data_IF_096829018314
#
_entry.id   IF_096829018314
#
_cell.length_a   1.000
_cell.length_b   1.000
_cell.length_c   1.000
_cell.angle_alpha   90.00
_cell.angle_beta   90.00
_cell.angle_gamma   90.00
#
_symmetry.space_group_name_H-M   'P 1'
#
loop_
_entity.id
_entity.type
_entity.pdbx_description
1 polymer ?
#
# COMPACT_ATOMS: atom_id res chain seq x y z
N UNK A 1 5.32 -17.60 20.18
CA UNK A 1 5.58 -16.09 20.43
C UNK A 1 5.72 -15.56 18.98
N UNK A 2 4.95 -14.27 18.43
CA UNK A 2 4.93 -13.61 17.24
C UNK A 2 6.30 -12.57 17.35
N UNK A 3 7.30 -12.75 15.93
CA UNK A 3 7.90 -11.75 16.03
C UNK A 3 7.38 -10.71 15.53
N UNK A 4 7.30 -9.66 15.51
CA UNK A 4 7.18 -8.26 14.63
C UNK A 4 8.16 -7.87 14.04
N UNK A 5 7.79 -8.20 12.98
CA UNK A 5 9.39 -7.07 12.68
C UNK A 5 8.71 -5.12 12.16
N UNK A 6 9.53 -4.11 11.82
CA UNK A 6 9.55 -2.82 11.78
C UNK A 6 10.07 -2.90 10.18
N UNK A 7 9.02 -2.43 9.12
CA UNK A 7 9.37 -2.44 7.66
C UNK A 7 9.01 -0.91 7.39
N UNK A 8 10.03 -0.65 6.79
CA UNK A 8 10.16 0.81 6.13
C UNK A 8 9.64 0.72 5.43
N UNK A 9 9.03 1.79 4.58
CA UNK A 9 8.31 2.23 3.44
C UNK A 9 8.92 2.83 2.72
N UNK A 10 9.00 2.19 1.53
CA UNK A 10 9.91 3.16 0.89
C UNK A 10 9.64 4.79 0.43
N UNK A 11 8.31 4.90 0.49
CA UNK A 11 7.95 6.64 0.57
C UNK A 11 8.84 7.56 1.57
N UNK A 12 9.22 7.24 2.86
CA UNK A 12 10.00 7.84 3.67
C UNK A 12 8.73 7.79 5.05
N UNK A 13 7.26 7.51 4.71
CA UNK A 13 6.16 7.82 5.56
C UNK A 13 6.06 7.00 6.88
N UNK A 14 7.56 6.31 7.51
CA UNK A 14 7.38 5.53 8.70
C UNK A 14 7.76 4.01 8.73
N UNK A 15 7.50 3.57 9.45
CA UNK A 15 7.65 1.84 9.09
C UNK A 15 6.21 0.79 10.12
N UNK A 16 5.78 0.25 9.62
CA UNK A 16 4.70 -0.58 10.05
C UNK A 16 5.52 -1.46 10.64
N UNK A 17 4.66 -2.26 11.97
CA UNK A 17 5.08 -3.37 12.59
C UNK A 17 4.25 -4.56 11.65
N UNK A 18 4.80 -5.46 11.70
CA UNK A 18 4.16 -6.41 10.65
C UNK A 18 4.49 -7.76 11.24
N UNK A 19 3.49 -8.64 11.77
CA UNK A 19 3.24 -10.22 12.01
C UNK A 19 4.09 -11.40 10.82
N UNK A 20 5.31 -11.13 10.93
CA UNK A 20 5.76 -12.32 9.51
C UNK A 20 5.15 -13.87 9.98
N UNK A 21 5.09 -14.03 11.09
CA UNK A 21 4.10 -15.72 10.91
C UNK A 21 2.56 -15.61 10.18
N UNK A 22 2.41 -14.60 10.14
CA UNK A 22 1.37 -14.50 9.09
C UNK A 22 1.41 -14.31 7.75
N UNK A 23 2.55 -13.94 7.53
CA UNK A 23 3.44 -13.92 6.30
C UNK A 23 3.63 -15.14 5.48
N UNK A 24 3.20 -16.13 4.40
CA UNK A 24 3.94 -16.85 3.57
C UNK A 24 5.44 -15.96 2.90
N UNK A 25 6.48 -16.89 3.41
CA UNK A 25 7.67 -16.85 3.25
C UNK A 25 8.76 -17.39 1.73
N UNK A 26 8.99 -16.67 1.16
CA UNK A 26 9.94 -17.17 -0.15
C UNK A 26 11.37 -16.82 -0.11
N UNK A 27 12.06 -17.80 -0.36
CA UNK A 27 13.51 -18.18 -0.89
C UNK A 27 13.69 -17.88 -1.88
N UNK A 28 14.97 -16.81 -2.68
CA UNK A 28 15.20 -16.68 -4.09
C UNK A 28 16.99 -17.08 -3.72
N UNK A 29 17.22 -18.08 -4.44
CA UNK A 29 18.80 -18.03 -3.88
C UNK A 29 19.44 -17.23 -5.26
N UNK A 30 20.49 -16.52 -4.93
CA UNK A 30 21.69 -15.69 -5.78
C UNK A 30 22.63 -16.55 -5.64
N UNK A 31 22.92 -16.96 -6.88
CA UNK A 31 24.23 -17.45 -6.89
C UNK A 31 25.47 -16.15 -6.76
N UNK A 32 25.95 -15.91 -6.05
CA UNK A 32 27.11 -15.06 -5.70
C UNK A 32 28.61 -15.60 -6.96
N UNK A 33 28.65 -15.17 -8.31
CA UNK A 33 29.67 -15.19 -9.21
C UNK A 33 31.04 -14.89 -8.71
N UNK A 34 30.99 -14.26 -7.57
CA UNK A 34 32.29 -13.33 -6.95
C UNK A 34 33.22 -13.89 -5.58
N UNK A 35 32.15 -14.75 -5.04
CA UNK A 35 32.74 -15.17 -3.63
C UNK A 35 32.48 -17.21 -3.51
N UNK A 36 33.11 -17.64 -4.17
CA UNK A 36 34.02 -19.28 -3.87
C UNK A 36 32.90 -19.81 -3.25
N UNK A 37 31.46 -19.65 -3.68
CA UNK A 37 30.03 -20.86 -3.51
C UNK A 37 28.90 -20.55 -2.04
N UNK A 38 29.65 -19.11 -1.72
CA UNK A 38 28.82 -18.64 -0.52
C UNK A 38 27.18 -18.14 -1.09
N UNK A 39 26.39 -18.67 -0.84
CA UNK A 39 24.89 -18.54 -1.62
C UNK A 39 24.03 -17.66 -0.53
N UNK A 40 24.13 -16.49 -1.05
CA UNK A 40 23.22 -14.79 -0.82
C UNK A 40 21.39 -15.22 -1.27
N UNK A 41 20.99 -15.48 0.05
CA UNK A 41 19.09 -15.84 0.15
C UNK A 41 18.88 -14.40 -0.21
N UNK A 42 18.35 -14.30 -0.92
CA UNK A 42 17.13 -13.19 -0.70
C UNK A 42 15.56 -13.52 -0.28
N UNK A 43 15.33 -13.01 1.19
CA UNK A 43 13.87 -13.36 1.54
C UNK A 43 12.83 -12.71 1.07
N UNK A 44 12.15 -12.88 0.47
CA UNK A 44 10.42 -12.25 0.53
C UNK A 44 9.89 -12.72 1.80
N UNK A 45 8.83 -11.77 1.48
CA UNK A 45 7.14 -12.32 2.49
C UNK A 45 6.20 -11.91 1.92
N UNK A 46 5.22 -12.31 2.02
CA UNK A 46 3.90 -12.00 0.98
C UNK A 46 3.10 -11.78 2.40
N UNK A 47 2.47 -11.02 2.45
CA UNK A 47 1.51 -10.57 3.79
C UNK A 47 0.11 -10.98 3.35
N UNK A 48 -1.00 -10.98 4.43
CA UNK A 48 -2.32 -10.91 3.88
C UNK A 48 -2.97 -10.02 2.98
N UNK A 49 -2.60 -8.83 3.21
CA UNK A 49 -3.05 -7.88 2.20
C UNK A 49 -2.51 -8.00 0.84
N UNK A 50 -1.79 -8.65 0.50
CA UNK A 50 -0.92 -9.02 -0.61
C UNK A 50 0.15 -7.82 -0.95
N UNK A 51 0.44 -7.19 0.16
CA UNK A 51 2.19 -6.56 -0.03
C UNK A 51 3.29 -7.71 -0.04
N UNK A 52 4.27 -7.32 -0.73
CA UNK A 52 5.84 -8.01 -0.69
C UNK A 52 6.39 -7.11 -0.06
N UNK A 53 7.47 -8.08 1.30
CA UNK A 53 8.34 -7.33 2.07
C UNK A 53 9.86 -8.30 1.68
N UNK A 54 11.16 -7.36 1.34
CA UNK A 54 11.99 -7.88 1.02
C UNK A 54 12.92 -8.15 2.22
N UNK A 55 13.61 -8.94 3.02
CA UNK A 55 14.57 -9.05 3.70
C UNK A 55 15.98 -8.46 3.41
N UNK A 56 16.39 -7.67 3.93
CA UNK A 56 17.80 -6.97 2.95
C UNK A 56 19.33 -6.73 4.44
N UNK A 57 20.54 -7.02 4.04
CA UNK A 57 21.40 -6.64 5.25
C UNK A 57 22.03 -5.53 4.69
N UNK A 58 21.35 -4.53 5.89
CA UNK A 58 22.90 -3.37 5.58
C UNK A 58 23.89 -3.35 6.53
N UNK A 59 24.58 -3.14 5.78
CA UNK A 59 26.20 -2.78 6.43
C UNK A 59 26.04 -1.49 7.37
N UNK A 60 26.54 -1.18 8.30
CA UNK A 60 26.52 -0.12 9.77
C UNK A 60 27.97 -0.48 9.80
N UNK A 61 28.61 0.47 10.69
CA UNK A 61 29.81 0.65 11.43
C UNK A 61 29.99 -0.45 12.33
N UNK A 62 28.87 -1.00 13.06
CA UNK A 62 28.87 -2.19 14.32
C UNK A 62 28.61 -3.18 13.50
N UNK A 63 28.45 -3.85 12.44
CA UNK A 63 28.32 -5.07 12.10
C UNK A 63 26.84 -4.52 10.86
N UNK A 64 26.61 -6.40 10.44
CA UNK A 64 25.09 -6.27 9.67
C UNK A 64 24.19 -5.85 10.30
N UNK A 65 22.93 -5.19 10.07
CA UNK A 65 21.70 -5.47 10.40
C UNK A 65 20.48 -6.27 9.08
N UNK A 66 20.28 -6.64 9.82
CA UNK A 66 18.46 -6.72 8.78
C UNK A 66 17.63 -5.85 8.92
N UNK A 67 17.30 -5.34 7.87
CA UNK A 67 16.36 -4.46 7.11
C UNK A 67 14.97 -5.12 6.35
N UNK A 68 13.92 -4.63 6.37
CA UNK A 68 13.05 -4.99 6.09
C UNK A 68 12.53 -3.87 5.41
N UNK A 69 12.01 -3.94 3.71
CA UNK A 69 11.26 -2.60 2.81
C UNK A 69 10.36 -3.49 2.16
N UNK A 70 8.77 -2.72 1.95
CA UNK A 70 8.40 -2.89 1.11
C UNK A 70 8.94 -3.18 -0.58
N UNK A 71 8.62 -3.94 -1.39
CA UNK A 71 8.89 -4.37 -2.71
C UNK A 71 7.66 -4.41 -3.79
N UNK A 72 7.92 -3.89 -4.90
CA UNK A 72 6.85 -3.90 -5.80
C UNK A 72 6.80 -5.33 -6.32
N UNK A 73 5.66 -6.07 -6.55
CA UNK A 73 5.35 -7.79 -7.15
C UNK A 73 6.46 -7.42 -8.27
N UNK A 74 6.14 -6.65 -8.99
CA UNK A 74 7.54 -6.86 -10.40
C UNK A 74 8.70 -7.09 -10.22
N UNK A 75 9.22 -6.31 -9.58
CA UNK A 75 10.14 -6.52 -8.61
C UNK A 75 10.75 -7.64 -7.96
N UNK A 76 9.68 -8.10 -7.41
CA UNK A 76 9.97 -9.51 -6.29
C UNK A 76 9.96 -10.56 -7.76
N UNK A 77 9.12 -10.66 -8.60
CA UNK A 77 9.13 -11.50 -10.38
C UNK A 77 10.48 -11.22 -10.96
N UNK A 78 10.85 -10.39 -10.98
CA UNK A 78 12.27 -9.91 -11.41
C UNK A 78 13.22 -10.92 -10.83
N UNK A 79 13.60 -10.41 -9.86
CA UNK A 79 14.77 -11.32 -8.64
C UNK A 79 14.35 -13.19 -8.79
N UNK A 80 12.90 -13.32 -8.75
CA UNK A 80 12.93 -14.38 -8.89
C UNK A 80 13.03 -15.17 -10.40
N UNK A 81 12.72 -14.22 -11.82
CA UNK A 81 13.58 -14.85 -12.84
C UNK A 81 14.82 -14.83 -13.67
N UNK A 82 15.36 -13.88 -13.04
CA UNK A 82 16.83 -13.75 -12.38
C UNK A 82 17.52 -15.13 -11.98
N UNK A 83 16.97 -15.64 -11.33
CA UNK A 83 17.56 -16.51 -9.83
C UNK A 83 17.03 -17.98 -10.25
N UNK A 84 15.85 -17.93 -10.63
CA UNK A 84 14.67 -19.13 -11.05
C UNK A 84 14.17 -19.18 -12.12
N UNK A 85 14.05 -20.05 -13.41
CA UNK A 85 13.66 -19.78 -14.38
C UNK A 85 12.06 -20.19 -14.06
N UNK A 86 11.29 -20.52 -12.67
CA UNK A 86 9.82 -20.58 -12.25
C UNK A 86 9.48 -19.31 -11.28
N UNK A 87 8.16 -18.51 -11.41
CA UNK A 87 7.80 -17.67 -10.62
C UNK A 87 7.05 -18.79 -10.30
N UNK A 88 6.63 -18.25 -8.58
CA UNK A 88 5.03 -18.21 -8.08
C UNK A 88 4.05 -17.81 -8.74
N UNK A 89 3.44 -18.86 -8.55
CA UNK A 89 1.77 -18.31 -9.15
C UNK A 89 1.24 -17.48 -9.05
N UNK A 90 1.84 -16.29 -8.07
CA UNK A 90 0.82 -15.34 -7.28
C UNK A 90 1.66 -14.12 -7.98
N UNK A 91 2.91 -14.06 -8.67
CA UNK A 91 3.86 -13.21 -9.63
C UNK A 91 3.87 -13.70 -10.87
N UNK A 92 2.84 -14.60 -11.24
CA UNK A 92 2.94 -14.75 -13.05
C UNK A 92 1.91 -13.75 -13.62
N UNK A 93 1.27 -12.97 -13.02
CA UNK A 93 0.56 -11.43 -13.74
C UNK A 93 1.75 -10.34 -13.79
N UNK A 94 3.00 -10.63 -13.32
CA UNK A 94 3.88 -9.84 -13.35
C UNK A 94 4.92 -9.98 -14.37
N UNK A 95 5.33 -11.81 -14.84
CA UNK A 95 5.52 -12.39 -15.62
C UNK A 95 6.15 -11.54 -16.52
N UNK A 96 5.35 -10.66 -17.30
CA UNK A 96 5.43 -9.99 -18.68
C UNK A 96 6.23 -8.85 -18.61
N UNK A 97 6.06 -8.23 -17.60
CA UNK A 97 7.06 -6.89 -17.23
C UNK A 97 8.63 -7.51 -16.73
N UNK A 98 8.67 -8.46 -15.88
CA UNK A 98 9.78 -8.91 -15.56
C UNK A 98 10.34 -9.94 -15.78
N UNK A 99 10.14 -10.69 -17.31
CA UNK A 99 10.92 -11.52 -17.96
C UNK A 99 12.18 -10.84 -18.97
N UNK A 100 11.86 -9.61 -18.98
CA UNK A 100 12.57 -8.86 -20.17
C UNK A 100 13.25 -7.59 -19.44
N UNK A 101 14.54 -8.17 -19.43
CA UNK A 101 15.71 -6.63 -18.59
C UNK A 101 15.23 -5.51 -19.05
N UNK A 102 15.27 -5.03 -20.41
CA UNK A 102 15.22 -3.70 -20.63
C UNK A 102 13.31 -3.45 -20.52
N UNK A 103 12.29 -4.36 -20.37
CA UNK A 103 11.12 -3.86 -20.02
C UNK A 103 11.11 -3.40 -18.48
N UNK A 104 11.82 -4.14 -17.65
CA UNK A 104 11.77 -4.54 -16.22
C UNK A 104 12.09 -2.80 -16.22
N UNK A 105 13.36 -2.46 -16.70
CA UNK A 105 14.52 -1.42 -16.58
C UNK A 105 13.32 -0.41 -16.95
N UNK A 106 12.70 0.16 -18.38
CA UNK A 106 11.75 1.01 -18.58
C UNK A 106 10.36 0.83 -17.46
N UNK A 107 9.87 0.07 -17.22
CA UNK A 107 9.26 -0.17 -16.13
C UNK A 107 9.83 0.78 -14.88
N UNK A 108 10.98 0.46 -14.49
CA UNK A 108 11.50 1.14 -13.31
C UNK A 108 11.98 2.30 -13.22
N UNK A 109 12.39 2.69 -14.40
CA UNK A 109 12.36 4.47 -14.70
C UNK A 109 11.36 4.82 -14.73
N UNK A 110 10.18 4.62 -15.38
CA UNK A 110 8.57 5.09 -15.46
C UNK A 110 8.00 4.78 -13.78
N UNK A 111 8.36 3.88 -13.44
CA UNK A 111 7.76 3.88 -11.96
C UNK A 111 8.61 4.67 -10.88
N UNK A 112 9.70 4.92 -11.19
CA UNK A 112 10.80 5.69 -10.47
C UNK A 112 10.56 7.15 -10.33
N UNK A 113 10.29 7.60 -11.44
CA UNK A 113 9.43 8.91 -12.04
C UNK A 113 8.24 8.90 -11.41
N UNK A 114 7.53 7.59 -11.40
CA UNK A 114 6.33 7.71 -10.55
C UNK A 114 6.35 6.79 -9.03
N UNK A 115 8.01 7.23 -8.40
CA UNK A 115 8.10 6.35 -7.28
C UNK A 115 8.20 7.26 -6.51
N UNK A 116 7.61 8.42 -5.95
CA UNK A 116 7.04 9.51 -5.53
C UNK A 116 5.61 9.03 -5.04
N UNK A 117 4.67 7.67 -6.11
CA UNK A 117 3.27 7.45 -6.42
C UNK A 117 3.29 6.31 -7.25
N UNK A 118 3.70 5.44 -7.00
CA UNK A 118 3.49 4.12 -7.18
C UNK A 118 3.22 2.99 -5.57
N UNK A 119 2.90 4.12 -4.48
CA UNK A 119 2.25 3.12 -3.35
C UNK A 119 1.25 3.38 -4.01
N UNK A 120 0.71 1.78 -4.13
CA UNK A 120 -0.81 1.51 -4.23
C UNK A 120 -1.34 2.45 -2.94
N UNK A 121 -1.17 3.69 -3.32
CA UNK A 121 -1.85 4.47 -2.17
C UNK A 121 -3.38 3.85 -2.02
N UNK A 122 -3.92 2.97 -1.45
CA UNK A 122 -4.91 2.07 -1.66
C UNK A 122 -6.17 3.38 -1.50
N UNK A 123 -6.78 3.99 -2.52
CA UNK A 123 -7.41 5.14 -2.73
C UNK A 123 -8.95 4.57 -2.18
N UNK A 124 -9.24 5.52 -0.89
CA UNK A 124 -10.46 4.65 -0.86
C UNK A 124 -11.29 4.34 -1.52
N UNK A 125 -12.50 3.26 -1.61
CA UNK A 125 -13.34 2.64 -2.81
C UNK A 125 -14.82 2.89 -2.23
N UNK A 126 -15.64 3.78 -3.07
CA UNK A 126 -17.01 4.07 -2.44
C UNK A 126 -18.19 3.05 -3.18
N UNK A 127 -18.35 1.71 -2.88
CA UNK A 127 -18.96 1.10 -3.41
C UNK A 127 -20.71 1.73 -2.99
N UNK A 128 -21.29 2.22 -3.86
CA UNK A 128 -22.60 3.11 -3.89
C UNK A 128 -23.62 1.77 -3.76
N UNK A 129 -23.36 0.65 -4.33
CA UNK A 129 -24.79 -0.46 -4.86
C UNK A 129 -24.47 -0.78 -3.30
N UNK A 130 -23.75 -1.55 -3.02
CA UNK A 130 -23.33 -2.24 -0.84
C UNK A 130 -23.58 -1.25 -0.09
N UNK A 131 -23.14 -0.03 -0.67
CA UNK A 131 -23.36 1.25 0.78
C UNK A 131 -22.23 1.07 1.18
N UNK A 132 -20.98 0.21 0.96
CA UNK A 132 -19.37 -0.04 1.75
C UNK A 132 -18.39 1.39 1.61
N UNK A 133 -17.89 1.88 2.03
CA UNK A 133 -16.36 2.10 2.36
C UNK A 133 -15.40 1.45 2.53
N UNK A 134 -14.34 0.87 1.20
CA UNK A 134 -13.26 0.62 1.65
C UNK A 134 -11.84 1.34 1.35
N UNK A 135 -10.55 0.77 2.25
CA UNK A 135 -9.34 1.27 1.81
C UNK A 135 -8.23 0.57 1.49
N UNK A 136 -8.50 -0.20 0.15
CA UNK A 136 -7.88 -1.55 -0.35
C UNK A 136 -9.16 -2.45 -0.17
N UNK A 137 -8.52 -3.50 0.59
CA UNK A 137 -9.55 -4.42 0.79
C UNK A 137 -10.00 -4.23 1.96
N UNK A 138 -9.75 -3.71 2.47
CA UNK A 138 -10.22 -3.64 4.69
C UNK A 138 -11.64 -2.62 4.35
N UNK A 139 -12.88 -2.99 4.21
CA UNK A 139 -13.99 -2.63 4.25
C UNK A 139 -13.88 -1.31 5.66
N UNK A 140 -13.84 -0.23 5.65
CA UNK A 140 -13.56 1.10 6.74
C UNK A 140 -15.46 0.94 7.53
N UNK A 141 -16.31 1.00 6.25
CA UNK A 141 -17.52 1.26 7.15
C UNK A 141 -18.49 0.69 6.15
N UNK A 142 -19.65 -0.05 6.44
CA UNK A 142 -20.85 -0.31 5.89
C UNK A 142 -22.00 0.98 6.04
N UNK A 143 -23.14 1.39 5.30
CA UNK A 143 -23.56 2.57 5.63
C UNK A 143 -25.21 2.36 5.65
N UNK A 144 -26.19 2.32 6.76
CA UNK A 144 -27.79 2.46 6.70
C UNK A 144 -28.36 3.70 5.62
N UNK A 145 -29.43 3.14 5.36
CA UNK A 145 -30.60 4.40 4.31
C UNK A 145 -30.32 5.76 5.44
N UNK A 146 -29.92 5.92 6.10
CA UNK A 146 -30.88 7.39 6.50
C UNK A 146 -29.35 8.01 7.04
N UNK A 147 -28.14 7.66 6.18
CA UNK A 147 -26.51 8.58 6.55
C UNK A 147 -26.66 9.16 5.04
N UNK A 148 -27.88 10.30 4.37
CA UNK A 148 -27.61 11.26 3.16
C UNK A 148 -26.61 11.59 3.00
N UNK A 149 -26.37 12.43 4.02
CA UNK A 149 -25.27 13.75 3.81
C UNK A 149 -23.51 12.48 3.49
N UNK A 150 -23.46 11.80 4.84
CA UNK A 150 -21.99 11.17 4.29
C UNK A 150 -22.14 10.37 3.12
N UNK A 151 -23.17 9.43 2.17
CA UNK A 151 -23.45 9.11 1.36
C UNK A 151 -23.38 10.37 -0.24
N UNK A 152 -23.66 11.39 0.62
CA UNK A 152 -23.31 12.33 -0.47
C UNK A 152 -21.89 12.88 -0.57
N UNK A 153 -21.70 13.00 0.08
CA UNK A 153 -20.02 12.99 0.50
C UNK A 153 -19.11 12.38 0.30
N UNK A 154 -19.25 11.13 -0.02
CA UNK A 154 -18.54 9.57 -0.60
C UNK A 154 -18.75 9.70 -1.76
N UNK A 155 -20.22 10.04 -2.48
CA UNK A 155 -20.12 10.19 -3.93
C UNK A 155 -19.74 10.92 -4.81
N UNK A 156 -19.23 12.60 -3.60
CA UNK A 156 -18.59 13.49 -4.39
C UNK A 156 -17.03 13.01 -4.34
N UNK A 157 -16.73 12.62 -3.48
CA UNK A 157 -15.18 11.59 -3.78
C UNK A 157 -14.85 10.70 -4.60
N UNK A 158 -15.70 10.27 -4.84
CA UNK A 158 -15.82 8.81 -5.95
C UNK A 158 -16.01 9.40 -7.56
N UNK A 159 -16.72 10.26 -7.38
CA UNK A 159 -16.81 11.31 -8.70
C UNK A 159 -15.39 11.89 -9.47
N UNK A 160 -15.06 12.42 -8.24
CA UNK A 160 -13.67 12.92 -8.21
C UNK A 160 -12.41 12.29 -8.14
N UNK A 161 -13.04 10.96 -8.30
CA UNK A 161 -11.66 9.68 -8.21
C UNK A 161 -10.62 9.77 -7.34
N UNK A 162 -10.73 10.30 -5.64
CA UNK A 162 -10.58 10.25 -4.92
C UNK A 162 -9.08 11.25 -4.67
N UNK A 163 -9.34 12.44 -4.85
CA UNK A 163 -8.07 13.11 -5.51
C UNK A 163 -7.07 13.63 -3.71
N UNK A 164 -5.98 13.20 -3.88
CA UNK A 164 -5.04 13.63 -2.52
C UNK A 164 -5.22 14.96 -2.45
N UNK A 165 -5.91 16.17 -2.83
CA UNK A 165 -6.51 17.17 -2.50
C UNK A 165 -7.57 17.28 -2.38
N UNK A 166 -7.83 18.40 -0.75
CA UNK A 166 -9.36 18.61 -1.16
C UNK A 166 -10.25 18.78 -2.31
N UNK A 167 -11.75 18.77 -1.81
CA UNK A 167 -12.54 18.89 -3.06
C UNK A 167 -13.34 20.15 -2.21
N UNK A 168 -14.22 21.02 -3.24
CA UNK A 168 -14.93 21.55 -2.90
C UNK A 168 -16.55 20.93 -1.67
N UNK A 169 -17.25 21.40 -1.12
CA UNK A 169 -18.07 21.39 0.15
C UNK A 169 -19.33 20.60 -1.37
N UNK A 170 -19.67 19.32 -1.48
CA UNK A 170 -20.86 18.74 -2.28
C UNK A 170 -22.20 19.41 -2.02
N UNK A 171 -22.56 20.36 -0.78
CA UNK A 171 -23.64 20.45 0.25
C UNK A 171 -23.38 22.23 -0.02
N UNK A 172 -22.99 23.04 -1.06
CA UNK A 172 -23.31 24.28 -1.19
C UNK A 172 -22.56 25.00 -0.13
N UNK A 173 -22.72 26.48 0.18
CA UNK A 173 -22.07 27.24 0.98
C UNK A 173 -23.21 27.47 2.17
N UNK A 174 -22.56 27.14 3.31
CA UNK A 174 -23.47 26.85 4.30
C UNK A 174 -24.10 25.68 5.08
N UNK A 175 -23.61 24.97 4.03
CA UNK A 175 -24.53 23.72 3.80
C UNK A 175 -23.70 22.75 5.15
N UNK A 176 -24.35 21.65 5.70
CA UNK A 176 -23.52 20.75 7.10
C UNK A 176 -22.44 19.89 6.55
N UNK A 177 -21.19 20.53 6.16
CA UNK A 177 -20.36 19.59 5.87
C UNK A 177 -19.28 19.49 7.04
N UNK A 178 -19.36 20.32 7.78
CA UNK A 178 -18.49 20.20 9.28
C UNK A 178 -19.11 19.10 10.06
N UNK A 179 -20.55 19.62 10.35
CA UNK A 179 -20.97 18.14 11.24
C UNK A 179 -21.07 16.73 10.75
N UNK A 180 -21.09 16.59 8.86
CA UNK A 180 -21.21 15.57 8.33
C UNK A 180 -19.68 15.15 8.57
N UNK A 181 -18.78 15.44 8.23
CA UNK A 181 -17.19 15.16 8.25
C UNK A 181 -16.85 14.86 9.89
N UNK A 182 -17.59 15.06 10.85
CA UNK A 182 -17.29 14.99 12.27
C UNK A 182 -18.42 13.60 12.60
N UNK A 183 -19.41 13.64 12.24
CA UNK A 183 -20.15 12.44 12.18
C UNK A 183 -19.45 11.09 12.14
N UNK A 184 -18.76 11.16 10.17
CA UNK A 184 -18.50 10.38 9.76
C UNK A 184 -17.22 9.78 10.23
N UNK A 185 -16.29 10.93 10.71
CA UNK A 185 -14.92 10.26 11.86
C UNK A 185 -15.34 9.72 13.27
N UNK A 186 -16.18 9.96 14.00
CA UNK A 186 -16.35 9.79 15.09
C UNK A 186 -16.93 8.34 14.87
N UNK A 187 -17.36 7.17 13.76
CA UNK A 187 -18.31 6.33 13.03
C UNK A 187 -17.37 5.61 12.52
N UNK A 188 -16.82 6.04 11.45
CA UNK A 188 -15.31 5.39 10.98
C UNK A 188 -14.80 4.34 11.98
N UNK A 189 -14.23 2.87 11.47
CA UNK A 189 -13.87 2.29 11.90
C UNK A 189 -12.55 2.64 12.64
N UNK A 190 -11.91 2.70 14.10
CA UNK A 190 -10.48 2.23 14.66
C UNK A 190 -9.26 1.52 13.57
N UNK A 191 -9.73 0.77 13.16
CA UNK A 191 -8.98 -0.23 12.22
C UNK A 191 -8.34 0.74 10.48
N UNK A 192 -9.37 1.07 10.38
CA UNK A 192 -9.45 2.05 9.13
C UNK A 192 -8.31 3.48 9.26
N UNK A 193 -7.27 2.95 8.77
CA UNK A 193 -6.88 4.40 8.49
C UNK A 193 -6.81 5.52 7.63
N UNK A 194 -8.04 5.73 7.85
CA UNK A 194 -8.70 6.60 6.91
C UNK A 194 -9.61 8.07 7.57
N UNK A 195 -9.25 9.23 7.70
CA UNK A 195 -10.26 10.23 8.21
C UNK A 195 -10.30 11.46 7.33
N UNK A 196 -11.54 11.86 6.96
CA UNK A 196 -11.85 13.20 6.85
C UNK A 196 -11.40 14.40 7.28
N UNK A 197 -10.36 15.48 6.64
CA UNK A 197 -10.32 16.96 7.04
C UNK A 197 -10.71 18.31 6.30
N UNK A 198 -10.97 18.76 7.58
CA UNK A 198 -11.57 20.51 6.35
C UNK A 198 -10.76 21.06 6.32
N UNK A 199 -10.53 22.24 4.93
CA UNK A 199 -10.01 23.34 5.36
C UNK A 199 -10.68 24.60 4.35
N UNK A 200 -10.78 25.27 4.70
CA UNK A 200 -11.22 26.24 4.48
C UNK A 200 -13.15 26.09 3.34
N UNK A 201 -13.74 25.34 3.87
CA UNK A 201 -15.37 24.67 3.02
C UNK A 201 -14.50 23.71 2.06
N UNK A 202 -13.55 23.14 2.45
CA UNK A 202 -13.01 22.45 1.46
C UNK A 202 -12.76 20.96 2.54
N UNK A 203 -12.97 19.57 1.74
CA UNK A 203 -13.04 18.16 2.52
C UNK A 203 -12.07 17.85 1.56
N UNK A 204 -10.61 17.25 2.85
CA UNK A 204 -9.98 16.28 1.81
C UNK A 204 -9.39 14.75 2.96
N UNK A 205 -8.64 14.00 2.54
CA UNK A 205 -8.78 12.89 2.87
C UNK A 205 -7.24 12.85 3.54
N UNK A 206 -7.03 11.74 4.65
CA UNK A 206 -5.66 11.71 5.31
C UNK A 206 -5.79 10.18 5.56
N UNK A 207 -4.54 9.51 5.32
CA UNK A 207 -4.61 8.71 6.21
C UNK A 207 -4.36 8.30 7.78
N UNK A 208 -5.12 7.34 8.87
CA UNK A 208 -5.34 7.73 10.22
C UNK A 208 -4.07 7.02 10.52
N UNK A 209 -2.74 7.71 11.60
CA UNK A 209 -1.75 7.72 11.70
C UNK A 209 -0.77 8.39 11.60
N UNK A 210 -0.65 9.83 11.43
CA UNK A 210 0.23 10.38 11.14
C UNK A 210 -0.62 11.96 11.62
#
# INVERSE_FOLDING_TARGET
>A
MAKFVWVNREDGFGQDAVDLHQCRRFLVSCPDPSEGGNWDHIVYYRTQNDFWIKESYEQELSGYQIVYCYEHAVTVAHDFLKNSRKLPLELEPAREIASAFDTYVSWMRGNQAHAGIVTLVSKPRWDRRERTLYFGEVLCRSFAANAKNQMRLLDAFEKENWPTKSISSPFGIGGPLKQTVDDFNATVSIQASFRFCMDNLRVGWKRAGH
#
